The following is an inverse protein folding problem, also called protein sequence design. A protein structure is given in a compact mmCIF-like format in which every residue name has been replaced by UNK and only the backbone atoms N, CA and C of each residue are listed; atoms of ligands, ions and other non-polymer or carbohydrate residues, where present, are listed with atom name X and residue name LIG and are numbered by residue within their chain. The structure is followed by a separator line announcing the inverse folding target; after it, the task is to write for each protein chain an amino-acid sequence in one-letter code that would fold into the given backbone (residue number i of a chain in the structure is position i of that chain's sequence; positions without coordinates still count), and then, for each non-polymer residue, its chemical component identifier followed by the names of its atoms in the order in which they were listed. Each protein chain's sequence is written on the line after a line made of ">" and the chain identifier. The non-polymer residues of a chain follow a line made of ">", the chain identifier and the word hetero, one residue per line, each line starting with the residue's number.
data_IF_655430164233
#
_entry.id   IF_655430164233
#
_cell.length_a   1.000
_cell.length_b   1.000
_cell.length_c   1.000
_cell.angle_alpha   90.00
_cell.angle_beta   90.00
_cell.angle_gamma   90.00
#
_symmetry.space_group_name_H-M   'P 1'
#
loop_
_entity.id
_entity.type
_entity.pdbx_description
1 polymer ?
#
# COMPACT_ATOMS: atom_id res chain seq x y z
N UNK A 1 40.86 17.40 -2.15
CA UNK A 1 40.33 18.18 -2.37
C UNK A 1 39.02 18.14 -2.43
N UNK A 2 38.17 18.64 -1.74
CA UNK A 2 36.51 18.81 -1.61
C UNK A 2 35.96 19.77 -2.88
N UNK A 3 34.93 18.97 -3.70
CA UNK A 3 33.91 19.95 -4.52
C UNK A 3 32.74 19.71 -4.40
N UNK A 4 32.21 21.05 -4.44
CA UNK A 4 30.74 20.92 -4.16
C UNK A 4 30.62 22.08 -5.46
N UNK A 5 29.27 21.32 -6.02
CA UNK A 5 28.12 22.02 -6.99
C UNK A 5 26.94 21.50 -6.87
N UNK A 6 25.74 21.90 -6.17
CA UNK A 6 24.99 22.75 -6.32
C UNK A 6 24.40 22.69 -7.69
N UNK A 7 23.22 22.47 -7.98
CA UNK A 7 21.94 23.37 -8.23
C UNK A 7 21.89 23.50 -9.88
N UNK A 8 21.10 22.76 -10.63
CA UNK A 8 20.30 23.36 -12.34
C UNK A 8 18.88 23.81 -12.14
N UNK A 9 18.69 24.63 -12.25
CA UNK A 9 16.80 25.60 -12.45
C UNK A 9 16.94 25.51 -13.58
N UNK A 10 15.85 24.80 -14.49
CA UNK A 10 15.74 25.40 -15.97
C UNK A 10 14.27 25.64 -16.15
N UNK A 11 13.85 26.66 -16.51
CA UNK A 11 12.36 27.08 -16.73
C UNK A 11 11.91 26.96 -18.16
N UNK A 12 10.76 27.88 -18.64
CA UNK A 12 10.02 27.53 -19.98
C UNK A 12 9.60 26.68 -20.72
N UNK A 13 8.78 26.98 -21.35
CA UNK A 13 7.56 27.60 -21.41
C UNK A 13 6.43 26.83 -22.85
N UNK A 14 5.15 27.31 -22.53
CA UNK A 14 4.30 27.06 -23.35
C UNK A 14 4.17 26.14 -25.09
N UNK A 15 3.11 25.91 -25.30
CA UNK A 15 2.08 25.48 -26.41
C UNK A 15 1.61 24.46 -26.52
N UNK A 16 0.41 24.86 -27.32
CA UNK A 16 -0.39 24.24 -28.56
C UNK A 16 -1.64 22.78 -28.14
N UNK A 17 -2.54 23.52 -28.23
CA UNK A 17 -3.89 22.29 -28.65
C UNK A 17 -3.79 21.70 -29.85
N UNK A 18 -4.00 20.48 -29.64
CA UNK A 18 -4.36 19.52 -30.89
C UNK A 18 -5.13 18.46 -30.09
N UNK A 19 -6.51 18.75 -31.76
CA UNK A 19 -7.00 17.92 -31.39
C UNK A 19 -6.92 16.36 -31.87
N UNK A 20 -7.70 15.67 -31.72
CA UNK A 20 -8.38 14.07 -32.13
C UNK A 20 -7.67 13.45 -32.99
N UNK A 21 -7.27 12.41 -32.71
CA UNK A 21 -6.38 11.24 -34.20
C UNK A 21 -5.80 10.06 -33.43
N UNK A 22 -6.61 8.94 -33.38
CA UNK A 22 -5.51 7.59 -33.00
C UNK A 22 -6.03 6.54 -34.30
N UNK A 23 -4.86 5.69 -34.64
CA UNK A 23 -4.50 4.41 -33.85
C UNK A 23 -3.27 4.42 -34.11
N UNK A 24 -2.48 3.45 -33.09
CA UNK A 24 -1.64 2.39 -32.91
C UNK A 24 -0.21 3.04 -32.98
N UNK A 25 -0.04 2.09 -31.38
CA UNK A 25 1.20 2.10 -30.81
C UNK A 25 2.44 2.94 -30.94
N UNK A 26 2.00 2.95 -29.62
CA UNK A 26 3.37 3.53 -28.47
C UNK A 26 2.34 4.43 -27.24
N UNK A 27 2.40 3.32 -25.87
CA UNK A 27 1.70 3.72 -25.03
C UNK A 27 3.32 3.73 -23.94
N UNK A 28 4.04 4.74 -24.06
CA UNK A 28 5.03 4.91 -23.58
C UNK A 28 4.79 5.86 -22.42
N UNK A 29 5.09 5.14 -20.93
CA UNK A 29 4.76 5.67 -19.93
C UNK A 29 4.55 6.94 -19.39
N UNK A 30 3.20 6.73 -18.89
CA UNK A 30 2.89 7.40 -17.48
C UNK A 30 2.21 6.78 -16.85
N UNK A 31 2.14 5.75 -16.06
CA UNK A 31 0.96 4.68 -15.42
C UNK A 31 1.14 6.01 -14.66
N UNK A 32 -0.25 6.73 -14.11
CA UNK A 32 -0.33 7.30 -12.79
C UNK A 32 -0.50 6.08 -11.84
N UNK A 33 0.64 7.01 -10.81
CA UNK A 33 1.03 6.54 -9.56
C UNK A 33 -0.59 6.01 -9.00
N UNK A 34 -0.12 4.49 -8.99
CA UNK A 34 -1.52 3.80 -8.28
C UNK A 34 -1.88 4.57 -6.99
N UNK A 35 -2.92 4.98 -7.30
CA UNK A 35 -4.04 6.30 -6.41
C UNK A 35 -3.56 5.24 -4.88
N UNK A 36 -3.88 6.33 -4.12
CA UNK A 36 -3.81 6.12 -2.55
C UNK A 36 -5.03 5.44 -2.55
N UNK A 37 -5.18 4.29 -2.36
CA UNK A 37 -6.02 3.66 -1.98
C UNK A 37 -5.31 3.37 -0.27
N UNK A 38 -6.01 4.48 0.56
CA UNK A 38 -5.67 4.51 2.18
C UNK A 38 -7.04 3.44 2.54
N UNK A 39 -6.50 2.79 3.30
CA UNK A 39 -7.60 1.79 4.19
C UNK A 39 -8.71 2.96 4.23
N UNK A 40 -10.14 2.43 3.41
CA UNK A 40 -11.49 3.25 3.02
C UNK A 40 -11.82 3.07 4.60
N UNK A 41 -13.18 4.39 5.20
CA UNK A 41 -14.14 3.28 6.00
C UNK A 41 -15.00 2.84 5.97
N UNK A 42 -15.05 2.00 4.52
CA UNK A 42 -15.75 0.44 4.04
C UNK A 42 -15.04 -0.50 5.08
N UNK A 43 -13.27 -0.85 4.49
CA UNK A 43 -12.39 -1.52 4.79
C UNK A 43 -12.24 -1.85 6.41
N UNK A 44 -12.94 -0.79 7.01
CA UNK A 44 -12.85 -0.74 8.40
C UNK A 44 -14.17 -1.14 9.10
N UNK A 45 -15.23 -0.54 8.49
CA UNK A 45 -16.65 -1.01 8.86
C UNK A 45 -16.76 -2.75 8.28
N UNK A 46 -16.14 -2.86 7.73
CA UNK A 46 -16.24 -4.89 7.05
C UNK A 46 -15.51 -5.57 8.32
N UNK A 47 -13.78 -4.70 9.18
CA UNK A 47 -13.48 -5.59 10.14
C UNK A 47 -13.77 -5.20 11.05
N UNK A 48 -15.09 -3.85 11.53
CA UNK A 48 -15.88 -4.27 12.91
C UNK A 48 -17.05 -5.20 12.14
N UNK A 49 -17.61 -5.42 11.20
CA UNK A 49 -18.69 -6.59 11.45
C UNK A 49 -18.01 -7.83 11.16
N UNK A 50 -16.74 -8.45 10.99
CA UNK A 50 -16.55 -9.39 10.95
C UNK A 50 -15.75 -9.95 12.11
N UNK A 51 -15.10 -8.60 12.92
CA UNK A 51 -14.46 -9.42 14.19
C UNK A 51 -15.47 -8.75 15.56
N UNK A 52 -15.76 -7.61 15.55
CA UNK A 52 -16.87 -7.48 16.42
C UNK A 52 -16.07 -5.83 17.00
N UNK A 53 -15.09 -5.04 16.59
CA UNK A 53 -14.12 -3.59 17.22
C UNK A 53 -15.14 -3.18 17.49
N UNK A 54 -14.33 -2.55 19.14
CA UNK A 54 -15.54 -1.47 19.58
C UNK A 54 -14.72 -0.18 19.10
N UNK A 55 -15.46 0.79 19.18
CA UNK A 55 -15.14 2.48 18.12
C UNK A 55 -13.83 3.11 18.78
N UNK A 56 -13.05 2.87 19.78
CA UNK A 56 -11.79 2.79 20.49
C UNK A 56 -10.94 1.96 19.67
N UNK A 57 -10.93 0.80 19.11
CA UNK A 57 -10.29 0.06 18.70
C UNK A 57 -10.49 -0.03 17.70
N UNK A 58 -11.12 0.77 16.32
CA UNK A 58 -11.51 0.90 15.50
C UNK A 58 -10.60 1.64 15.09
N UNK A 59 -10.21 2.92 15.49
CA UNK A 59 -9.22 4.13 15.24
C UNK A 59 -7.80 3.64 15.68
N UNK A 60 -7.91 3.14 16.56
CA UNK A 60 -6.56 2.58 16.80
C UNK A 60 -5.48 1.24 15.99
N UNK A 61 -6.91 0.66 15.34
CA UNK A 61 -6.63 -0.57 14.16
C UNK A 61 -6.45 0.16 12.94
N UNK A 62 -7.84 1.37 12.49
CA UNK A 62 -7.32 1.94 11.13
C UNK A 62 -5.92 2.92 11.05
N UNK A 63 -5.20 3.63 12.11
CA UNK A 63 -4.22 4.14 12.40
C UNK A 63 -2.73 2.92 11.59
N UNK A 64 -2.89 1.86 12.68
CA UNK A 64 -2.01 1.16 12.34
C UNK A 64 -2.23 0.14 11.08
N UNK A 65 -3.07 -0.08 10.41
CA UNK A 65 -3.40 -0.68 8.80
C UNK A 65 -3.18 0.53 8.08
N UNK A 66 -3.47 2.22 8.10
CA UNK A 66 -2.67 3.16 7.72
C UNK A 66 -1.13 3.71 8.00
N UNK A 67 -0.55 2.86 8.90
CA UNK A 67 0.56 2.69 9.04
C UNK A 67 1.44 1.83 8.14
N UNK A 68 1.10 0.18 8.50
CA UNK A 68 1.53 -0.75 7.82
C UNK A 68 1.48 -0.31 6.14
N UNK A 69 0.51 0.13 5.17
CA UNK A 69 0.02 0.55 4.40
C UNK A 69 1.28 1.66 3.27
N UNK A 70 1.55 2.61 4.26
CA UNK A 70 2.40 3.60 3.83
C UNK A 70 3.73 2.68 4.10
N UNK A 71 4.67 1.91 4.72
CA UNK A 71 6.00 1.25 5.04
C UNK A 71 5.37 0.35 3.75
N UNK A 72 4.90 -0.20 3.55
CA UNK A 72 4.67 -0.83 2.39
C UNK A 72 4.63 -0.23 1.35
N UNK A 73 4.24 0.76 0.90
CA UNK A 73 4.74 1.45 -0.20
C UNK A 73 5.81 1.99 -0.24
N UNK A 74 6.59 2.40 1.01
CA UNK A 74 7.76 3.40 0.87
C UNK A 74 8.45 2.09 0.31
N UNK A 75 8.49 1.09 1.25
CA UNK A 75 9.93 0.36 0.86
C UNK A 75 9.41 -0.54 -0.58
N UNK A 76 8.24 -0.95 -1.14
CA UNK A 76 7.87 -0.76 -3.01
C UNK A 76 8.49 0.41 -3.85
N UNK A 77 8.16 0.80 -3.44
CA UNK A 77 8.87 2.55 -4.37
C UNK A 77 10.45 2.32 -4.02
N UNK A 78 10.82 2.19 -3.18
CA UNK A 78 12.41 2.49 -3.06
C UNK A 78 12.97 1.74 -4.12
N UNK A 79 13.50 2.55 -5.38
CA UNK A 79 14.04 1.78 -6.35
C UNK A 79 15.81 1.22 -6.18
N UNK A 80 16.32 1.93 -4.54
CA UNK A 80 17.70 1.17 -3.90
C UNK A 80 17.79 0.11 -3.48
N UNK A 81 16.66 -0.71 -3.45
CA UNK A 81 16.65 -2.20 -2.84
C UNK A 81 16.39 -3.04 -3.66
N UNK A 82 17.16 -4.22 -3.82
CA UNK A 82 16.97 -5.18 -3.91
C UNK A 82 15.66 -6.37 -3.78
N UNK A 83 14.78 -6.67 -4.72
CA UNK A 83 13.65 -7.30 -4.16
C UNK A 83 13.37 -8.74 -3.13
N UNK A 84 14.61 -9.15 -2.92
CA UNK A 84 14.84 -9.84 -1.46
C UNK A 84 14.81 -8.53 -0.31
N UNK A 85 15.28 -7.45 -0.39
CA UNK A 85 15.45 -6.55 0.58
C UNK A 85 14.25 -6.39 0.96
N UNK A 86 13.60 -5.74 -0.37
CA UNK A 86 12.05 -4.93 -0.19
C UNK A 86 10.95 -6.53 0.40
N UNK A 87 11.43 -7.41 0.47
CA UNK A 87 10.51 -8.58 0.95
C UNK A 87 10.51 -8.68 2.53
N UNK A 88 11.94 -8.69 2.65
CA UNK A 88 12.57 -8.81 4.43
C UNK A 88 12.24 -7.69 4.76
N UNK A 89 12.22 -6.47 4.27
CA UNK A 89 11.93 -5.15 4.85
C UNK A 89 10.46 -4.73 5.07
N UNK A 90 9.53 -5.66 4.19
CA UNK A 90 8.13 -5.62 4.17
C UNK A 90 7.22 -6.67 5.19
N UNK A 91 8.49 -7.90 5.14
CA UNK A 91 7.87 -9.10 5.80
C UNK A 91 8.38 -8.39 7.92
N UNK A 92 9.38 -7.57 8.10
CA UNK A 92 9.71 -6.81 9.33
C UNK A 92 9.01 -5.84 9.51
N UNK A 93 8.33 -5.08 8.77
CA UNK A 93 7.57 -3.85 9.19
C UNK A 93 5.86 -4.66 9.16
N UNK A 94 5.91 -5.27 8.59
CA UNK A 94 4.30 -5.96 8.64
C UNK A 94 4.27 -6.97 10.17
N UNK A 95 5.61 -8.00 10.61
CA UNK A 95 5.07 -8.44 11.91
C UNK A 95 5.50 -7.35 13.07
N UNK A 96 6.40 -5.86 13.09
CA UNK A 96 6.32 -4.81 14.05
C UNK A 96 4.15 -4.41 13.89
N UNK A 97 3.90 -4.59 12.93
CA UNK A 97 2.75 -3.54 12.99
C UNK A 97 1.71 -4.56 13.12
N UNK A 98 1.84 -5.54 12.86
CA UNK A 98 0.98 -6.60 13.45
C UNK A 98 0.40 -6.93 14.81
N UNK A 99 2.62 -7.02 15.52
CA UNK A 99 1.96 -7.25 16.90
C UNK A 99 1.11 -6.15 17.86
N UNK A 100 1.62 -4.32 16.92
CA UNK A 100 0.70 -3.41 17.44
C UNK A 100 -1.07 -3.87 17.09
N UNK A 101 -1.08 -4.15 16.64
CA UNK A 101 -2.88 -4.80 15.50
C UNK A 101 -2.94 -5.84 16.88
N UNK A 102 -2.54 -6.85 17.41
CA UNK A 102 -2.97 -7.67 18.47
C UNK A 102 -2.95 -7.37 19.81
N UNK A 103 -2.12 -6.62 20.23
CA UNK A 103 -2.16 -5.40 21.32
C UNK A 103 -3.64 -4.92 21.19
N UNK A 104 -4.15 -4.30 20.35
CA UNK A 104 -5.11 -3.08 20.22
C UNK A 104 -6.34 -3.88 20.51
N UNK A 105 -6.27 -5.77 20.15
CA UNK A 105 -7.54 -6.42 20.11
C UNK A 105 -7.82 -7.32 21.18
N UNK A 106 -8.40 -8.32 21.15
CA UNK A 106 -8.71 -8.90 21.96
C UNK A 106 -8.14 -10.18 21.31
N UNK A 107 -7.50 -11.56 21.66
CA UNK A 107 -7.23 -12.77 21.32
C UNK A 107 -8.29 -13.27 20.18
N UNK A 108 -9.44 -13.10 20.43
CA UNK A 108 -10.81 -13.75 19.92
C UNK A 108 -10.96 -13.04 18.45
N UNK A 109 -10.99 -11.59 18.70
CA UNK A 109 -10.86 -10.87 17.79
C UNK A 109 -10.01 -10.90 16.96
N UNK A 110 -8.23 -11.28 17.14
CA UNK A 110 -7.21 -11.18 16.24
C UNK A 110 -7.39 -12.69 15.39
N UNK A 111 -7.87 -14.18 15.85
CA UNK A 111 -7.91 -14.95 15.58
C UNK A 111 -9.23 -14.62 14.53
N UNK A 112 -10.53 -14.10 14.70
CA UNK A 112 -11.08 -14.05 13.35
C UNK A 112 -10.65 -13.25 12.45
N UNK A 113 -9.86 -12.20 12.50
CA UNK A 113 -9.06 -11.36 12.01
C UNK A 113 -8.13 -11.97 11.16
N UNK A 114 -7.36 -12.78 11.95
CA UNK A 114 -6.57 -14.07 11.02
C UNK A 114 -6.92 -14.97 10.15
N UNK A 115 -7.80 -15.51 10.42
CA UNK A 115 -8.73 -16.47 9.55
C UNK A 115 -9.28 -15.37 8.48
N UNK A 116 -9.85 -14.38 8.61
CA UNK A 116 -10.28 -13.39 7.23
C UNK A 116 -9.33 -13.25 6.41
N UNK A 117 -7.66 -13.01 6.97
CA UNK A 117 -6.73 -12.70 6.10
C UNK A 117 -6.15 -13.66 5.38
N UNK A 118 -6.17 -15.16 6.23
CA UNK A 118 -5.86 -16.00 5.19
C UNK A 118 -6.48 -16.36 4.49
N UNK A 119 -8.45 -16.64 4.55
CA UNK A 119 -9.05 -16.34 3.68
C UNK A 119 -8.97 -15.83 2.07
N UNK A 120 -8.65 -14.37 2.46
CA UNK A 120 -8.31 -13.38 1.69
C UNK A 120 -7.37 -14.23 0.43
N UNK A 121 -5.97 -14.32 1.51
CA UNK A 121 -5.00 -14.74 0.47
C UNK A 121 -5.29 -16.40 -0.01
N UNK A 122 -6.05 -17.05 0.35
CA UNK A 122 -6.38 -18.10 -0.50
C UNK A 122 -7.31 -17.97 -1.49
N UNK A 123 -8.37 -17.15 -1.41
CA UNK A 123 -8.99 -16.84 -2.43
C UNK A 123 -8.42 -15.84 -3.98
N UNK A 124 -7.70 -15.19 -3.26
CA UNK A 124 -6.61 -14.57 -4.43
C UNK A 124 -5.34 -15.81 -5.03
N UNK A 125 -4.77 -16.92 -4.65
CA UNK A 125 -4.30 -17.34 -4.85
C UNK A 125 -4.85 -18.62 -5.89
N UNK A 126 -6.17 -18.53 -5.91
CA UNK A 126 -6.90 -19.62 -6.75
C UNK A 126 -7.52 -18.48 -7.60
N UNK A 127 -7.98 -17.40 -7.52
CA UNK A 127 -8.05 -16.53 -8.68
C UNK A 127 -6.88 -16.30 -9.54
N UNK A 128 -5.57 -16.13 -8.85
CA UNK A 128 -4.60 -16.34 -9.84
C UNK A 128 -4.55 -17.77 -10.75
N UNK A 129 -4.28 -19.12 -10.40
CA UNK A 129 -4.38 -20.01 -11.15
C UNK A 129 -5.95 -20.38 -12.22
N UNK A 130 -6.69 -18.92 -12.06
CA UNK A 130 -7.98 -19.41 -13.08
C UNK A 130 -7.60 -18.41 -13.93
N UNK A 131 -6.75 -17.45 -13.99
CA UNK A 131 -5.93 -16.68 -15.23
C UNK A 131 -4.87 -17.43 -16.15
#
# INVERSE_FOLDING_TARGET
>A
MRTHTRTSLAMVALGGLIAFGSPALAVDDKKPAPAEKKTTAEDIAKLEQAVGLSAEQKSKVAALLTELNTKRRAVRGDSTLSSEDKKAKTKAGDTEVLGKIKEAMTAEQFAKWEKLQEARRKARAEGEKKK
#
